data_IF_065434656452
#
_entry.id   IF_065434656452
#
_cell.length_a   1.000
_cell.length_b   1.000
_cell.length_c   1.000
_cell.angle_alpha   90.00
_cell.angle_beta   90.00
_cell.angle_gamma   90.00
#
_symmetry.space_group_name_H-M   'P 1'
#
loop_
_entity.id
_entity.type
_entity.pdbx_description
1 polymer ?
#
# COMPACT_ATOMS: atom_id res chain seq x y z
N UNK A 1 -1.49 20.00 9.10
CA UNK A 1 -2.58 20.50 9.16
C UNK A 1 -3.44 19.86 10.31
N UNK A 2 -3.81 20.81 11.16
CA UNK A 2 -5.16 20.43 12.32
C UNK A 2 -6.53 20.23 11.55
N UNK A 3 -6.67 18.52 11.55
CA UNK A 3 -8.42 18.59 11.13
C UNK A 3 -9.38 18.81 11.79
N UNK A 4 -8.90 19.38 13.37
CA UNK A 4 -10.32 20.13 14.17
C UNK A 4 -10.69 21.57 13.48
N UNK A 5 -11.39 21.25 12.59
CA UNK A 5 -12.71 21.76 12.65
C UNK A 5 -13.84 21.36 11.86
N UNK A 6 -14.75 20.91 12.19
CA UNK A 6 -15.63 20.20 11.47
C UNK A 6 -16.82 21.95 11.08
N UNK A 7 -16.86 21.89 9.62
CA UNK A 7 -17.25 23.26 8.90
C UNK A 7 -18.73 23.16 8.92
N UNK A 8 -19.15 21.67 9.06
CA UNK A 8 -21.05 21.15 8.34
C UNK A 8 -21.18 20.93 9.90
N UNK A 9 -21.84 21.52 10.07
CA UNK A 9 -23.00 21.33 11.84
C UNK A 9 -24.09 19.88 11.22
N UNK A 10 -24.31 18.92 12.67
CA UNK A 10 -25.50 18.03 12.01
C UNK A 10 -26.24 18.64 12.63
N UNK A 11 -26.58 19.59 12.03
CA UNK A 11 -28.06 20.58 12.45
C UNK A 11 -28.42 21.25 10.61
N UNK A 12 -27.13 21.56 9.90
CA UNK A 12 -27.07 21.66 8.57
C UNK A 12 -27.33 20.40 7.91
N UNK A 13 -26.93 19.81 7.99
CA UNK A 13 -27.23 18.13 7.51
C UNK A 13 -28.55 17.45 7.82
N UNK A 14 -28.89 17.47 9.11
CA UNK A 14 -30.60 17.23 9.07
C UNK A 14 -31.58 18.20 8.19
N UNK A 15 -30.77 19.74 7.87
CA UNK A 15 -31.71 20.41 7.29
C UNK A 15 -31.73 20.31 5.54
N UNK A 16 -30.53 19.57 5.81
CA UNK A 16 -30.34 19.23 4.22
C UNK A 16 -31.21 18.25 3.52
N UNK A 17 -30.84 17.11 4.47
CA UNK A 17 -32.18 15.67 4.49
C UNK A 17 -33.26 15.97 4.33
N UNK A 18 -33.72 17.13 5.51
CA UNK A 18 -35.05 17.35 5.40
C UNK A 18 -35.34 18.09 4.23
N UNK A 19 -34.87 19.08 3.63
CA UNK A 19 -35.28 19.50 2.06
C UNK A 19 -34.94 18.45 0.92
N UNK A 20 -33.85 17.26 0.97
CA UNK A 20 -34.23 16.08 0.30
C UNK A 20 -35.35 15.46 0.30
N UNK A 21 -36.06 14.79 1.54
CA UNK A 21 -36.87 14.35 1.88
C UNK A 21 -38.08 14.64 1.53
N UNK A 22 -38.96 16.08 1.56
CA UNK A 22 -39.44 17.11 1.47
C UNK A 22 -40.00 17.04 0.05
N UNK A 23 -38.58 17.31 -0.62
CA UNK A 23 -38.53 17.11 -2.41
C UNK A 23 -38.69 15.62 -3.52
N UNK A 24 -38.57 14.72 -2.53
CA UNK A 24 -38.36 13.59 -3.19
C UNK A 24 -39.02 12.07 -2.57
N UNK A 25 -39.26 12.46 -1.36
CA UNK A 25 -40.29 11.44 -0.59
C UNK A 25 -39.44 11.01 0.68
N UNK A 26 -39.83 10.54 1.65
CA UNK A 26 -39.42 10.00 2.90
C UNK A 26 -39.09 8.75 3.25
N UNK A 27 -39.51 7.69 1.92
CA UNK A 27 -38.73 6.23 1.67
C UNK A 27 -37.49 6.47 1.63
N UNK A 28 -36.44 7.65 0.74
CA UNK A 28 -35.42 7.71 0.72
C UNK A 28 -34.29 8.34 1.11
N UNK A 29 -35.05 9.15 2.36
CA UNK A 29 -34.49 9.45 4.29
C UNK A 29 -32.90 8.56 4.31
N UNK A 30 -33.05 7.60 4.67
CA UNK A 30 -32.23 6.93 5.17
C UNK A 30 -30.52 6.90 3.87
N UNK A 31 -30.99 6.83 2.55
CA UNK A 31 -30.10 7.17 1.18
C UNK A 31 -29.64 8.40 1.58
N UNK A 32 -30.42 9.45 2.07
CA UNK A 32 -29.79 11.08 1.59
C UNK A 32 -29.15 10.84 3.12
N UNK A 33 -29.44 10.63 4.29
CA UNK A 33 -28.68 10.42 5.75
C UNK A 33 -27.50 10.24 5.30
N UNK A 34 -27.43 8.77 5.25
CA UNK A 34 -25.82 8.23 4.64
C UNK A 34 -24.96 9.16 3.93
N UNK A 35 -25.35 9.78 2.53
CA UNK A 35 -24.94 10.16 1.98
C UNK A 35 -24.28 11.44 2.09
N UNK A 36 -25.36 12.38 2.67
CA UNK A 36 -25.07 14.19 3.15
C UNK A 36 -24.25 13.82 4.64
N UNK A 37 -24.40 13.00 5.63
CA UNK A 37 -23.45 12.55 6.62
C UNK A 37 -21.75 12.56 5.91
N UNK A 38 -21.85 11.73 4.69
CA UNK A 38 -20.38 11.63 4.65
C UNK A 38 -19.69 12.58 4.03
N UNK A 39 -20.91 13.37 2.68
CA UNK A 39 -20.04 14.85 2.49
C UNK A 39 -19.76 15.77 2.99
N UNK A 40 -20.36 15.96 4.46
CA UNK A 40 -20.52 16.69 5.72
C UNK A 40 -18.86 16.31 6.41
N UNK A 41 -18.67 14.73 6.95
CA UNK A 41 -17.24 14.67 7.44
C UNK A 41 -16.30 14.71 6.44
N UNK A 42 -16.11 14.84 5.28
CA UNK A 42 -14.67 14.92 4.65
C UNK A 42 -15.05 16.73 3.85
N UNK A 43 -15.95 17.51 4.23
CA UNK A 43 -16.17 18.65 3.57
C UNK A 43 -15.30 19.46 4.30
N UNK A 44 -14.50 20.41 3.71
CA UNK A 44 -13.11 21.50 4.98
C UNK A 44 -14.00 22.88 4.64
N UNK A 45 -13.26 23.90 4.67
CA UNK A 45 -13.35 25.39 4.56
C UNK A 45 -12.79 25.47 2.77
N UNK A 46 -12.07 24.73 2.44
CA UNK A 46 -11.30 25.29 1.40
C UNK A 46 -13.01 24.50 0.04
N UNK A 47 -13.71 23.95 0.68
CA UNK A 47 -14.82 23.27 -0.09
C UNK A 47 -16.22 24.15 -0.22
N UNK A 48 -16.18 25.23 0.65
CA UNK A 48 -17.30 25.72 0.68
C UNK A 48 -17.89 26.05 1.56
N UNK A 49 -18.50 27.27 1.81
CA UNK A 49 -19.40 27.77 3.01
C UNK A 49 -20.77 26.37 3.24
N UNK A 50 -21.59 26.19 4.36
CA UNK A 50 -22.85 26.16 4.63
C UNK A 50 -23.82 25.56 3.30
N UNK A 51 -24.08 26.99 2.83
CA UNK A 51 -24.35 27.23 1.64
C UNK A 51 -24.08 26.65 0.49
N UNK A 52 -22.90 26.42 0.41
CA UNK A 52 -22.14 26.32 -0.79
C UNK A 52 -22.14 24.10 -0.73
N UNK A 53 -22.37 24.15 0.63
CA UNK A 53 -23.01 22.61 1.09
C UNK A 53 -23.99 22.14 0.54
N UNK A 54 -24.99 22.70 1.18
CA UNK A 54 -26.40 22.68 0.98
C UNK A 54 -26.73 22.23 -0.79
N UNK A 55 -26.47 23.27 -1.50
CA UNK A 55 -26.73 23.31 -2.88
C UNK A 55 -25.73 22.05 -3.74
N UNK A 56 -25.07 22.15 -3.45
CA UNK A 56 -24.11 20.93 -4.06
C UNK A 56 -24.70 19.49 -3.75
N UNK A 57 -25.40 19.66 -2.45
CA UNK A 57 -26.18 17.57 -1.99
C UNK A 57 -27.83 18.08 -2.32
N UNK A 58 -28.31 19.12 -2.43
CA UNK A 58 -29.66 19.51 -3.53
C UNK A 58 -28.68 19.13 -4.70
N UNK A 59 -28.43 19.74 -5.71
CA UNK A 59 -28.36 19.63 -7.00
C UNK A 59 -27.76 18.32 -6.98
N UNK A 60 -27.15 17.47 -6.66
CA UNK A 60 -26.29 16.52 -7.12
C UNK A 60 -26.83 15.01 -6.10
N UNK A 61 -28.06 14.90 -5.79
CA UNK A 61 -28.70 14.01 -5.22
C UNK A 61 -29.15 13.02 -6.79
N UNK A 62 -29.14 11.86 -6.97
CA UNK A 62 -29.81 10.78 -7.47
C UNK A 62 -31.33 10.33 -6.81
N UNK A 63 -31.86 11.08 -6.82
CA UNK A 63 -33.34 10.82 -6.78
C UNK A 63 -34.14 9.56 -6.75
N UNK A 64 -33.68 8.92 -7.89
CA UNK A 64 -34.21 7.24 -8.49
C UNK A 64 -32.96 6.23 -8.92
N UNK A 65 -33.46 5.39 -9.21
CA UNK A 65 -32.74 4.26 -9.29
C UNK A 65 -32.06 4.56 -11.16
N UNK A 66 -32.77 4.92 -12.00
CA UNK A 66 -32.51 5.27 -13.39
C UNK A 66 -31.11 6.32 -13.34
N UNK A 67 -31.46 7.82 -12.22
CA UNK A 67 -30.56 8.52 -12.39
C UNK A 67 -29.14 8.30 -11.46
N UNK A 68 -29.18 7.33 -10.20
CA UNK A 68 -28.69 6.77 -10.01
C UNK A 68 -27.22 5.46 -10.71
N UNK A 69 -27.96 5.04 -11.49
CA UNK A 69 -27.22 4.17 -12.59
C UNK A 69 -26.85 4.75 -13.58
N UNK A 70 -27.48 5.89 -14.38
CA UNK A 70 -26.61 6.60 -15.45
C UNK A 70 -25.93 6.87 -14.71
N UNK A 71 -25.64 8.12 -13.36
CA UNK A 71 -24.40 8.38 -12.50
C UNK A 71 -23.29 7.25 -12.01
N UNK A 72 -23.71 6.30 -11.86
CA UNK A 72 -23.01 5.08 -11.24
C UNK A 72 -21.79 4.28 -12.71
N UNK A 73 -22.55 3.98 -13.86
CA UNK A 73 -21.89 4.06 -15.23
C UNK A 73 -20.98 4.73 -15.69
N UNK A 74 -21.18 6.38 -15.62
CA UNK A 74 -20.29 7.17 -15.96
C UNK A 74 -18.96 7.32 -15.07
N UNK A 75 -19.25 7.63 -13.98
CA UNK A 75 -18.20 7.28 -12.75
C UNK A 75 -17.41 6.06 -12.83
N UNK A 76 -17.76 4.96 -13.01
CA UNK A 76 -17.35 3.74 -13.42
C UNK A 76 -16.48 4.23 -14.64
N UNK A 77 -17.10 4.13 -15.50
CA UNK A 77 -16.15 4.62 -16.82
C UNK A 77 -15.05 5.65 -16.70
N UNK A 78 -15.14 6.57 -16.29
CA UNK A 78 -14.41 7.84 -16.03
C UNK A 78 -12.82 7.53 -14.44
N UNK A 79 -13.43 6.71 -13.66
CA UNK A 79 -12.41 6.01 -13.04
C UNK A 79 -11.69 4.99 -13.36
N UNK A 80 -12.21 3.91 -14.07
CA UNK A 80 -11.49 3.15 -14.75
C UNK A 80 -10.63 3.73 -15.59
N UNK A 81 -10.21 4.96 -16.37
CA UNK A 81 -9.19 5.57 -17.31
C UNK A 81 -8.65 5.96 -16.42
N UNK A 82 -8.99 6.48 -15.40
CA UNK A 82 -7.91 7.04 -14.37
C UNK A 82 -7.12 6.24 -13.69
N UNK A 83 -7.74 5.36 -13.08
CA UNK A 83 -7.09 4.76 -12.74
C UNK A 83 -5.86 3.48 -13.47
N UNK A 84 -6.72 3.14 -13.98
CA UNK A 84 -5.76 2.04 -15.98
C UNK A 84 -4.88 3.03 -15.86
N UNK A 85 -4.96 4.12 -16.46
CA UNK A 85 -3.94 5.12 -17.18
C UNK A 85 -2.95 5.35 -16.05
N UNK A 86 -2.83 5.36 -14.65
CA UNK A 86 -2.18 5.71 -13.39
C UNK A 86 -1.00 4.29 -13.58
N UNK A 87 -1.98 3.14 -13.57
CA UNK A 87 -1.47 1.67 -13.39
C UNK A 87 -0.53 1.97 -13.97
N UNK A 88 -0.90 2.04 -15.72
CA UNK A 88 0.11 1.92 -16.52
C UNK A 88 1.14 2.17 -16.52
N UNK A 89 1.33 3.88 -16.23
CA UNK A 89 2.25 4.49 -15.66
C UNK A 89 3.05 4.42 -14.94
N UNK A 90 2.78 3.90 -13.40
CA UNK A 90 3.39 3.55 -12.52
C UNK A 90 4.43 1.93 -13.01
N UNK A 91 3.86 0.79 -13.67
CA UNK A 91 4.34 -0.19 -14.49
C UNK A 91 5.39 0.60 -15.55
N UNK A 92 5.26 1.17 -16.50
CA UNK A 92 6.04 2.22 -16.84
C UNK A 92 7.63 2.65 -16.29
N UNK A 93 7.10 2.91 -15.60
CA UNK A 93 7.98 3.77 -14.43
C UNK A 93 9.23 3.22 -13.33
N UNK A 94 8.62 1.95 -13.18
CA UNK A 94 9.00 0.86 -12.22
C UNK A 94 9.87 0.07 -13.29
N UNK A 95 9.59 -0.07 -14.52
CA UNK A 95 10.04 -1.15 -15.39
C UNK A 95 11.94 -2.13 -15.29
N UNK A 96 12.59 -0.88 -15.34
CA UNK A 96 13.48 -0.95 -15.36
C UNK A 96 14.22 -1.66 -14.21
N UNK A 97 13.79 -1.02 -12.17
CA UNK A 97 13.83 -1.78 -11.40
C UNK A 97 13.25 -2.80 -10.96
N UNK A 98 11.93 -3.46 -11.78
CA UNK A 98 11.03 -4.48 -11.94
C UNK A 98 12.04 -6.02 -12.54
N UNK A 99 12.56 -5.14 -13.66
CA UNK A 99 13.22 -6.28 -14.94
C UNK A 99 14.79 -6.04 -14.92
N UNK A 100 15.05 -7.27 -15.48
CA UNK A 100 16.87 -7.22 -15.75
C UNK A 100 17.14 -6.56 -16.98
N UNK A 101 16.84 -5.25 -16.81
CA UNK A 101 17.07 -4.33 -18.49
C UNK A 101 18.82 -3.62 -18.26
N UNK A 102 19.36 -4.01 -17.39
CA UNK A 102 21.38 -3.76 -16.97
C UNK A 102 21.01 -2.86 -15.63
N UNK A 103 21.80 -2.36 -15.02
CA UNK A 103 22.25 -1.71 -13.93
C UNK A 103 20.87 -0.43 -13.53
N UNK A 104 20.94 -0.30 -12.48
CA UNK A 104 20.13 0.29 -12.33
C UNK A 104 21.13 1.84 -11.60
N UNK A 105 20.39 2.90 -12.32
CA UNK A 105 21.18 4.35 -12.00
C UNK A 105 20.20 5.06 -11.06
N UNK A 106 20.67 6.35 -10.12
CA UNK A 106 19.82 6.61 -9.27
C UNK A 106 18.67 7.71 -10.16
N UNK A 107 18.53 7.88 -11.35
CA UNK A 107 17.35 8.37 -11.93
C UNK A 107 16.39 7.07 -12.21
N UNK A 108 16.67 6.14 -11.94
CA UNK A 108 15.74 5.00 -12.16
C UNK A 108 14.73 4.84 -10.79
N UNK A 109 15.68 4.88 -9.61
CA UNK A 109 14.78 4.38 -8.69
C UNK A 109 14.43 6.18 -8.21
N UNK A 110 14.95 7.19 -8.87
CA UNK A 110 14.03 8.13 -8.79
C UNK A 110 12.45 8.37 -9.41
N UNK A 111 12.80 7.85 -10.41
CA UNK A 111 11.46 7.63 -11.26
C UNK A 111 10.50 6.07 -10.83
N UNK A 112 10.90 5.32 -10.10
CA UNK A 112 10.43 4.09 -9.66
C UNK A 112 10.25 4.64 -8.36
N UNK A 113 10.19 6.08 -7.37
CA UNK A 113 9.91 6.36 -6.14
C UNK A 113 8.42 7.47 -6.22
N UNK A 114 8.29 7.87 -7.77
CA UNK A 114 7.39 9.18 -8.30
C UNK A 114 6.11 8.12 -8.11
N UNK A 115 5.22 8.99 -7.75
CA UNK A 115 3.56 8.28 -7.18
C UNK A 115 2.89 9.02 -8.02
N UNK A 116 2.51 8.97 -9.52
CA UNK A 116 1.92 9.66 -10.18
C UNK A 116 0.30 9.92 -9.87
N UNK A 117 -0.44 9.45 -9.20
CA UNK A 117 -1.73 9.84 -8.82
C UNK A 117 -2.02 10.25 -7.32
N UNK A 118 -0.47 10.83 -6.94
CA UNK A 118 -0.35 11.21 -5.53
C UNK A 118 -1.08 12.06 -5.06
N UNK A 119 -1.62 13.32 -5.74
CA UNK A 119 -2.60 14.15 -6.47
C UNK A 119 -4.21 13.80 -6.51
N UNK A 120 -4.38 12.85 -7.25
CA UNK A 120 -5.52 12.56 -8.09
C UNK A 120 -6.75 12.81 -6.51
N UNK A 121 -6.51 12.14 -5.72
CA UNK A 121 -7.89 12.23 -4.69
C UNK A 121 -7.79 13.69 -4.21
N UNK A 122 -7.18 14.75 -4.27
CA UNK A 122 -6.95 16.22 -3.71
C UNK A 122 -7.98 16.84 -4.69
N UNK A 123 -7.45 16.61 -6.07
CA UNK A 123 -8.22 17.39 -6.92
C UNK A 123 -9.47 16.72 -7.01
N UNK A 124 -9.95 15.38 -7.19
CA UNK A 124 -11.44 14.91 -7.34
C UNK A 124 -12.00 15.42 -6.12
N UNK A 125 -11.53 16.09 -4.66
CA UNK A 125 -12.08 16.67 -3.65
C UNK A 125 -12.50 18.01 -4.34
N UNK A 126 -11.25 18.68 -4.75
CA UNK A 126 -11.08 20.32 -5.28
C UNK A 126 -12.30 20.70 -6.48
N UNK A 127 -12.53 19.83 -7.42
CA UNK A 127 -13.78 19.53 -8.32
C UNK A 127 -14.85 18.98 -8.56
N UNK A 128 -14.62 18.49 -6.94
CA UNK A 128 -16.08 18.13 -6.14
C UNK A 128 -16.45 16.76 -6.95
N UNK A 129 -15.79 16.53 -7.20
CA UNK A 129 -16.02 13.97 -8.04
C UNK A 129 -16.29 13.62 -6.93
N UNK A 130 -15.40 13.74 -6.11
CA UNK A 130 -15.12 12.63 -4.84
C UNK A 130 -16.80 13.07 -4.12
N UNK A 131 -17.00 14.23 -3.84
CA UNK A 131 -18.43 14.83 -2.95
C UNK A 131 -19.26 14.45 -3.65
N UNK A 132 -19.49 14.16 -5.40
CA UNK A 132 -20.76 13.77 -6.08
C UNK A 132 -20.83 12.41 -5.94
N UNK A 133 -19.59 11.74 -5.94
CA UNK A 133 -19.28 9.93 -5.70
C UNK A 133 -19.62 9.68 -4.27
N UNK A 134 -19.55 9.82 -3.30
CA UNK A 134 -20.12 9.73 -1.82
C UNK A 134 -21.17 10.24 -1.22
N UNK A 135 -22.01 11.27 -2.12
CA UNK A 135 -22.87 11.82 -1.72
C UNK A 135 -24.19 10.63 -2.67
N UNK A 136 -23.66 9.93 -3.11
CA UNK A 136 -24.69 9.15 -3.91
C UNK A 136 -24.26 7.56 -4.03
N UNK A 137 -23.40 7.23 -3.61
CA UNK A 137 -22.63 6.10 -3.71
C UNK A 137 -21.74 6.08 -2.30
N UNK A 138 -22.25 5.80 -1.14
CA UNK A 138 -21.58 5.89 0.67
C UNK A 138 -21.16 4.58 0.64
N UNK A 139 -19.86 5.30 1.48
CA UNK A 139 -19.03 4.58 2.14
C UNK A 139 -19.67 3.20 3.41
N UNK A 140 -19.56 2.11 3.32
CA UNK A 140 -20.13 0.59 4.52
C UNK A 140 -18.56 0.57 5.29
N UNK A 141 -18.86 0.39 6.29
CA UNK A 141 -17.93 -0.29 7.06
C UNK A 141 -17.79 -1.90 6.92
N UNK A 142 -16.92 -3.02 7.62
CA UNK A 142 -16.90 -4.11 7.38
C UNK A 142 -18.03 -4.61 8.01
N UNK A 143 -18.32 -4.27 9.47
CA UNK A 143 -19.66 -4.81 9.82
C UNK A 143 -21.42 -4.52 8.93
N UNK A 144 -21.12 -3.19 8.64
CA UNK A 144 -22.69 -3.10 7.71
C UNK A 144 -22.25 -4.13 6.76
N UNK A 145 -21.43 -4.10 5.73
CA UNK A 145 -21.44 -4.68 4.86
C UNK A 145 -21.02 -6.54 5.44
N UNK A 146 -21.01 -7.06 6.21
CA UNK A 146 -21.33 -8.30 6.75
C UNK A 146 -22.79 -8.16 6.60
N UNK A 147 -23.29 -7.89 7.78
CA UNK A 147 -24.67 -7.86 7.70
C UNK A 147 -25.64 -7.15 6.74
N UNK A 148 -25.07 -6.61 6.06
CA UNK A 148 -25.96 -6.09 4.30
C UNK A 148 -25.93 -6.87 3.25
N UNK A 149 -24.38 -6.91 3.13
CA UNK A 149 -23.51 -7.58 1.84
C UNK A 149 -24.50 -9.23 1.52
N UNK A 150 -25.03 -9.73 2.17
CA UNK A 150 -25.65 -11.02 1.99
C UNK A 150 -26.86 -11.21 1.22
N UNK A 151 -27.53 -9.64 1.62
CA UNK A 151 -28.79 -9.50 0.76
C UNK A 151 -28.51 -8.23 -0.50
N UNK A 152 -27.34 -8.28 -0.91
CA UNK A 152 -27.12 -7.11 -2.31
C UNK A 152 -27.33 -7.63 -2.82
N UNK A 153 -27.67 -6.82 -4.01
CA UNK A 153 -27.08 -7.53 -6.00
C UNK A 153 -25.85 -7.37 -6.06
N UNK A 154 -25.69 -7.92 -7.20
CA UNK A 154 -24.15 -7.60 -8.41
C UNK A 154 -23.88 -6.14 -8.05
N UNK A 155 -24.96 -5.25 -8.56
CA UNK A 155 -25.05 -3.37 -8.34
C UNK A 155 -24.86 -3.04 -7.49
N UNK A 156 -25.47 -3.17 -6.66
CA UNK A 156 -25.73 -2.90 -5.09
C UNK A 156 -24.29 -3.12 -4.26
N UNK A 157 -23.40 -3.91 -4.69
CA UNK A 157 -22.08 -3.97 -4.26
C UNK A 157 -21.08 -3.58 -5.28
N UNK A 158 -21.44 -2.99 -6.13
CA UNK A 158 -20.66 -2.59 -7.35
C UNK A 158 -20.64 -0.60 -6.51
N UNK A 159 -22.12 -0.34 -6.22
CA UNK A 159 -22.28 0.92 -5.72
C UNK A 159 -21.58 0.88 -4.52
N UNK A 160 -21.86 0.19 -3.18
CA UNK A 160 -20.68 0.34 -2.30
C UNK A 160 -19.60 0.21 -2.46
N UNK A 161 -18.45 -0.63 -3.54
CA UNK A 161 -17.25 -0.03 -3.71
C UNK A 161 -16.48 1.16 -4.34
N UNK A 162 -17.69 1.63 -4.97
CA UNK A 162 -17.80 2.94 -5.41
C UNK A 162 -17.22 4.05 -3.97
N UNK A 163 -18.16 3.92 -3.01
CA UNK A 163 -17.71 4.55 -2.09
C UNK A 163 -16.58 4.29 -1.20
N UNK A 164 -15.92 3.15 -0.95
CA UNK A 164 -14.42 3.20 -0.76
C UNK A 164 -13.42 3.76 -1.14
N UNK A 165 -13.79 4.76 -2.27
CA UNK A 165 -12.51 5.43 -2.80
C UNK A 165 -12.43 6.63 -2.15
N UNK A 166 -13.52 7.04 -1.06
CA UNK A 166 -13.18 8.10 -0.64
C UNK A 166 -13.66 8.55 0.68
N UNK A 167 -12.97 8.12 1.75
CA UNK A 167 -13.00 7.99 2.93
C UNK A 167 -12.14 8.52 3.82
N UNK A 168 -11.04 9.33 3.12
CA UNK A 168 -9.74 10.16 3.85
C UNK A 168 -9.40 11.29 2.60
N UNK A 169 -8.94 12.37 3.38
CA UNK A 169 -8.24 13.29 2.74
C UNK A 169 -7.27 13.20 3.04
N UNK A 170 -6.12 12.00 2.54
CA UNK A 170 -4.58 12.39 3.10
C UNK A 170 -3.68 13.33 1.66
N UNK A 171 -2.71 14.20 2.74
CA UNK A 171 -2.46 14.97 1.44
C UNK A 171 -1.81 14.33 0.67
N UNK A 172 -1.63 14.68 -0.71
CA UNK A 172 -0.13 14.24 -1.52
C UNK A 172 0.91 13.98 -1.28
N UNK A 173 1.31 15.00 -0.93
CA UNK A 173 3.14 14.74 -0.52
C UNK A 173 3.38 13.78 0.89
N UNK A 174 2.40 13.15 1.70
CA UNK A 174 2.18 11.89 2.08
C UNK A 174 2.71 10.99 1.58
N UNK A 175 1.06 10.93 0.49
CA UNK A 175 1.22 9.92 -0.38
C UNK A 175 2.40 9.23 -1.32
N UNK A 176 3.08 10.57 -1.38
CA UNK A 176 4.39 10.83 -2.62
C UNK A 176 5.39 10.22 -1.40
N UNK A 177 5.30 10.91 0.07
CA UNK A 177 6.78 10.32 0.55
C UNK A 177 6.67 8.79 1.06
N UNK A 178 5.34 8.24 1.65
CA UNK A 178 5.16 6.95 1.06
C UNK A 178 5.61 5.75 0.19
N UNK A 179 5.40 6.43 -1.09
CA UNK A 179 5.75 6.06 -2.12
C UNK A 179 7.12 6.00 -2.42
N UNK A 180 8.40 6.61 -1.77
CA UNK A 180 9.60 7.15 -2.19
C UNK A 180 10.23 6.14 -0.82
N UNK A 181 9.43 5.82 0.28
CA UNK A 181 9.95 5.24 1.54
C UNK A 181 9.30 3.70 0.74
N UNK A 182 8.81 3.24 0.88
CA UNK A 182 8.33 2.00 -0.15
C UNK A 182 9.35 1.46 -1.61
N UNK A 183 9.49 2.38 -2.09
CA UNK A 183 10.56 2.12 -3.42
C UNK A 183 11.78 1.98 -2.66
N UNK A 184 11.96 2.84 -2.30
CA UNK A 184 13.75 2.93 -1.79
C UNK A 184 14.18 1.35 -0.40
N UNK A 185 13.19 1.18 -0.04
CA UNK A 185 13.10 -0.06 0.71
C UNK A 185 12.90 -1.46 0.15
N UNK A 186 12.33 -1.18 -1.30
CA UNK A 186 12.04 -2.35 -2.36
C UNK A 186 13.33 -2.47 -2.79
N UNK A 187 13.96 -1.53 -3.50
CA UNK A 187 15.19 -1.93 -4.22
C UNK A 187 16.15 -2.11 -3.34
N UNK A 188 15.98 -1.97 -2.04
CA UNK A 188 17.38 -2.40 -0.94
C UNK A 188 17.08 -4.28 -1.21
N UNK A 189 15.95 -4.42 -0.57
CA UNK A 189 15.91 -6.06 -0.91
C UNK A 189 15.88 -6.48 -2.40
N UNK A 190 15.48 -5.98 -3.34
CA UNK A 190 15.73 -6.72 -5.00
C UNK A 190 17.44 -6.26 -5.39
N UNK A 191 17.88 -5.83 -5.08
CA UNK A 191 19.30 -5.39 -5.20
C UNK A 191 19.84 -6.36 -3.82
N UNK A 192 19.59 -6.94 -3.10
CA UNK A 192 20.35 -7.34 -1.86
C UNK A 192 20.61 -9.30 -2.59
N UNK A 193 21.93 -9.85 -3.42
CA UNK A 193 22.26 -10.83 -3.42
C UNK A 193 23.07 -11.41 -2.25
N UNK A 194 23.12 -13.10 -1.74
CA UNK A 194 24.50 -13.73 -1.74
C UNK A 194 24.93 -14.21 -2.79
N UNK A 195 25.95 -14.41 -2.91
CA UNK A 195 27.26 -14.76 -3.72
C UNK A 195 27.10 -16.59 -3.02
N UNK A 196 26.30 -17.42 -3.13
CA UNK A 196 26.31 -18.57 -2.91
C UNK A 196 27.25 -19.52 -3.35
N UNK A 197 27.69 -19.72 -4.46
CA UNK A 197 28.83 -20.33 -4.50
C UNK A 197 30.26 -20.18 -3.81
N UNK A 198 30.40 -19.16 -2.94
CA UNK A 198 31.28 -18.66 -2.27
C UNK A 198 31.73 -18.49 -1.08
N UNK A 199 29.87 -19.60 -0.29
CA UNK A 199 30.02 -20.08 0.82
C UNK A 199 30.61 -21.78 0.98
N UNK A 200 31.39 -21.33 2.42
CA UNK A 200 32.28 -22.31 2.76
C UNK A 200 31.80 -22.93 4.18
N UNK A 201 31.81 -24.15 4.50
CA UNK A 201 31.29 -24.61 5.67
C UNK A 201 32.22 -24.50 6.60
N UNK A 202 32.28 -25.46 7.84
CA UNK A 202 33.23 -25.08 9.10
C UNK A 202 35.00 -26.37 8.57
N UNK A 203 33.96 -26.67 7.76
CA UNK A 203 35.80 -27.71 7.29
C UNK A 203 35.88 -27.23 5.55
N UNK A 204 36.18 -26.16 5.39
CA UNK A 204 36.24 -24.65 4.40
C UNK A 204 35.64 -25.87 3.06
N UNK A 205 34.58 -26.57 3.12
CA UNK A 205 33.85 -27.39 1.85
C UNK A 205 33.07 -26.21 0.96
N UNK A 206 32.43 -26.38 -0.21
CA UNK A 206 31.83 -25.43 -0.97
C UNK A 206 30.33 -26.80 -0.74
N UNK A 207 29.69 -26.25 -0.68
CA UNK A 207 28.20 -26.70 -1.08
C UNK A 207 27.27 -26.45 -2.28
N UNK A 208 27.31 -25.02 -2.45
CA UNK A 208 26.60 -24.52 -3.62
C UNK A 208 27.61 -24.75 -4.88
N UNK A 209 27.04 -24.74 -6.12
CA UNK A 209 27.50 -24.26 -7.68
C UNK A 209 28.04 -23.15 -7.42
N UNK A 210 29.10 -23.08 -8.60
CA UNK A 210 30.04 -21.63 -9.01
C UNK A 210 29.26 -21.02 -9.23
N UNK A 211 29.18 -19.41 -8.84
CA UNK A 211 28.24 -18.65 -9.56
C UNK A 211 27.20 -18.33 -9.57
N UNK A 212 26.29 -19.38 -8.54
CA UNK A 212 24.97 -19.34 -7.94
C UNK A 212 24.97 -17.80 -7.27
N UNK A 213 23.96 -16.99 -7.77
CA UNK A 213 23.51 -15.96 -7.09
C UNK A 213 22.62 -15.97 -6.72
N UNK A 214 21.87 -15.70 -5.39
CA UNK A 214 20.61 -16.01 -4.99
C UNK A 214 20.19 -13.74 -4.24
N UNK A 215 18.96 -13.72 -4.96
CA UNK A 215 18.63 -12.45 -4.20
C UNK A 215 17.58 -12.72 -2.60
N UNK A 216 17.93 -12.33 -1.89
CA UNK A 216 17.75 -12.91 -0.69
C UNK A 216 16.05 -12.90 0.01
N UNK A 217 15.08 -11.76 -0.79
CA UNK A 217 14.04 -11.93 -0.33
C UNK A 217 12.76 -13.38 -0.76
N UNK A 218 13.11 -13.90 -1.96
CA UNK A 218 12.72 -14.95 -2.07
C UNK A 218 13.81 -16.27 -2.58
N UNK A 219 14.93 -16.08 -3.16
CA UNK A 219 16.00 -17.24 -3.40
C UNK A 219 16.52 -17.95 -2.43
N UNK A 220 16.86 -17.32 -1.28
CA UNK A 220 17.00 -18.07 -0.56
C UNK A 220 16.28 -18.97 0.26
N UNK A 221 14.81 -18.46 0.01
CA UNK A 221 13.85 -19.66 0.74
C UNK A 221 13.26 -20.91 -0.44
N UNK A 222 13.47 -20.15 -2.12
CA UNK A 222 13.30 -21.67 -2.81
C UNK A 222 14.49 -22.36 -2.72
N UNK A 223 15.92 -21.73 -2.60
CA UNK A 223 16.93 -22.87 -2.93
C UNK A 223 16.61 -23.73 -1.03
N UNK A 224 16.39 -23.27 0.01
CA UNK A 224 15.79 -24.57 1.15
C UNK A 224 14.87 -25.43 0.41
N UNK A 225 13.95 -24.85 -0.32
CA UNK A 225 13.03 -25.89 -0.77
C UNK A 225 13.87 -26.65 -1.64
N UNK A 226 14.08 -26.62 -2.37
CA UNK A 226 14.93 -27.47 -4.10
C UNK A 226 15.73 -28.34 -3.00
N UNK A 227 16.13 -28.28 -2.05
CA UNK A 227 17.59 -28.90 -1.62
C UNK A 227 16.65 -29.76 -0.12
N UNK A 228 15.13 -29.89 0.06
CA UNK A 228 14.68 -31.25 0.34
C UNK A 228 15.27 -32.65 0.02
N UNK A 229 15.02 -32.68 -1.34
CA UNK A 229 15.64 -34.16 -1.81
C UNK A 229 16.97 -34.37 -2.53
N UNK A 230 17.38 -33.34 -2.44
CA UNK A 230 18.73 -33.27 -3.17
C UNK A 230 20.26 -33.92 -2.22
N UNK A 231 21.27 -34.26 -2.56
CA UNK A 231 22.39 -34.75 -1.71
C UNK A 231 22.67 -33.52 -0.91
N UNK A 232 23.50 -33.93 0.03
CA UNK A 232 23.89 -32.43 0.90
C UNK A 232 22.92 -31.72 1.38
N UNK A 233 21.29 -32.15 0.89
CA UNK A 233 20.30 -31.09 1.07
C UNK A 233 20.00 -30.69 2.51
N UNK A 234 20.32 -31.33 3.57
CA UNK A 234 20.69 -30.76 4.94
C UNK A 234 21.27 -30.06 5.80
N UNK A 235 22.28 -30.54 4.81
CA UNK A 235 23.94 -29.38 4.97
C UNK A 235 23.48 -28.18 4.33
N UNK A 236 22.78 -28.19 3.07
CA UNK A 236 22.62 -26.96 2.33
C UNK A 236 21.62 -25.76 3.38
N UNK A 237 20.78 -26.78 3.34
CA UNK A 237 19.69 -25.96 4.20
C UNK A 237 20.46 -25.57 5.27
N UNK A 238 20.59 -26.07 6.13
CA UNK A 238 21.09 -25.54 7.43
C UNK A 238 22.06 -24.50 7.15
N UNK A 239 23.13 -24.00 6.27
CA UNK A 239 24.16 -22.98 5.46
C UNK A 239 22.69 -22.03 5.13
N UNK A 240 22.25 -22.02 4.56
CA UNK A 240 21.49 -20.96 4.08
C UNK A 240 20.54 -20.47 5.14
N UNK A 241 20.13 -21.18 6.09
CA UNK A 241 19.40 -21.15 7.32
C UNK A 241 20.21 -20.35 8.12
N UNK A 242 21.68 -20.10 8.41
CA UNK A 242 23.07 -19.08 9.17
C UNK A 242 22.80 -18.46 8.15
N UNK A 243 22.90 -18.27 7.26
CA UNK A 243 22.74 -16.96 5.93
C UNK A 243 21.76 -15.94 6.32
N UNK A 244 20.16 -16.60 6.56
CA UNK A 244 18.99 -15.37 7.12
C UNK A 244 19.43 -15.26 8.28
N UNK A 245 19.84 -15.86 9.08
CA UNK A 245 19.71 -15.75 10.28
C UNK A 245 20.94 -14.74 10.40
N UNK A 246 22.27 -14.32 10.13
CA UNK A 246 23.04 -13.29 9.95
C UNK A 246 22.58 -11.89 9.37
N UNK A 247 21.50 -12.07 8.41
CA UNK A 247 20.80 -10.92 7.43
C UNK A 247 20.17 -10.41 8.43
N UNK A 248 19.06 -10.95 9.41
CA UNK A 248 18.13 -10.93 10.31
C UNK A 248 18.90 -10.43 11.51
N UNK A 249 20.10 -10.39 11.68
CA UNK A 249 20.48 -9.90 13.03
C UNK A 249 21.55 -8.95 12.95
N UNK A 250 21.43 -8.70 11.47
CA UNK A 250 22.61 -7.28 11.00
C UNK A 250 23.71 -7.87 11.17
N UNK A 251 24.16 -9.00 11.19
CA UNK A 251 26.00 -9.21 11.93
C UNK A 251 26.40 -9.75 10.28
N UNK A 252 25.91 -9.62 9.38
CA UNK A 252 26.30 -10.52 8.18
C UNK A 252 27.06 -9.14 7.62
N UNK A 253 28.32 -9.82 7.36
CA UNK A 253 29.53 -9.01 6.55
C UNK A 253 29.12 -8.48 5.40
N UNK A 254 29.42 -7.22 5.37
CA UNK A 254 29.07 -6.00 3.94
C UNK A 254 29.95 -6.40 3.15
N UNK A 255 31.08 -7.20 3.41
CA UNK A 255 31.71 -7.70 2.04
C UNK A 255 31.26 -8.68 1.18
N UNK A 256 30.48 -9.53 1.56
CA UNK A 256 29.55 -10.57 0.97
C UNK A 256 28.72 -10.60 0.27
N UNK A 257 27.83 -9.38 0.61
CA UNK A 257 26.47 -8.67 -0.05
C UNK A 257 27.03 -8.19 -1.40
N UNK A 258 26.36 -8.86 -2.53
CA UNK A 258 26.64 -8.81 -4.21
C UNK A 258 28.37 -8.62 -4.51
N UNK A 259 29.02 -9.82 -3.91
CA UNK A 259 30.51 -9.36 -4.32
C UNK A 259 30.95 -11.11 -3.82
N UNK A 260 31.82 -11.27 -5.45
CA UNK A 260 32.25 -12.40 -5.55
C UNK A 260 33.79 -13.05 -4.99
N UNK A 261 34.09 -11.88 -4.60
CA UNK A 261 36.23 -11.41 -4.35
C UNK A 261 36.14 -12.41 -3.20
N UNK A 262 35.14 -12.95 -2.26
CA UNK A 262 35.06 -13.29 -0.76
C UNK A 262 34.62 -14.19 -0.66
N UNK A 263 35.20 -15.22 -0.24
CA UNK A 263 34.54 -16.53 0.54
C UNK A 263 34.37 -16.17 2.09
N UNK A 264 32.49 -16.84 2.67
CA UNK A 264 31.91 -16.59 3.36
C UNK A 264 31.82 -18.62 4.14
N UNK A 265 32.48 -17.94 5.22
CA UNK A 265 31.55 -19.27 6.28
C UNK A 265 30.47 -18.23 7.28
N UNK A 266 29.26 -18.95 7.06
CA UNK A 266 27.79 -18.08 8.06
C UNK A 266 28.00 -18.78 9.51
N UNK A 267 28.26 -20.22 9.58
CA UNK A 267 28.37 -20.75 10.67
C UNK A 267 29.18 -20.05 11.93
N UNK A 268 30.50 -19.97 11.22
CA UNK A 268 31.03 -19.05 12.23
C UNK A 268 31.46 -17.61 12.07
N UNK A 269 30.88 -17.17 11.12
CA UNK A 269 30.95 -15.72 10.49
C UNK A 269 32.46 -15.46 10.16
N UNK A 270 33.04 -15.78 9.06
CA UNK A 270 34.40 -15.30 9.18
C UNK A 270 34.73 -15.64 7.57
N UNK A 271 35.05 -14.47 6.84
CA UNK A 271 35.60 -14.37 5.59
C UNK A 271 36.97 -14.33 5.17
N UNK A 272 36.99 -14.62 3.72
CA UNK A 272 38.53 -14.63 3.04
C UNK A 272 38.59 -14.18 1.68
N UNK A 273 39.42 -13.75 1.74
CA UNK A 273 39.91 -12.67 0.95
C UNK A 273 41.14 -13.38 0.24
N UNK A 274 41.60 -13.64 -0.72
CA UNK A 274 42.37 -14.84 -1.83
C UNK A 274 43.34 -15.88 -0.81
N UNK A 275 41.92 -16.68 -0.39
CA UNK A 275 42.97 -17.61 0.92
C UNK A 275 42.94 -16.96 2.13
N UNK A 276 43.14 -15.56 2.64
CA UNK A 276 43.48 -14.77 3.76
C UNK A 276 42.97 -14.79 4.68
N UNK A 277 42.62 -14.88 5.49
CA UNK A 277 40.95 -14.31 6.34
C UNK A 277 41.44 -12.63 6.86
N UNK A 278 40.07 -12.11 6.57
CA UNK A 278 39.74 -10.79 6.63
C UNK A 278 39.11 -10.26 8.08
N UNK A 279 39.46 -9.06 8.64
CA UNK A 279 38.18 -8.61 9.75
C UNK A 279 36.66 -8.92 9.06
N UNK A 280 35.64 -8.89 9.77
CA UNK A 280 34.42 -8.81 8.81
C UNK A 280 34.36 -7.04 9.53
N UNK A 281 33.52 -6.69 8.79
CA UNK A 281 32.66 -5.42 8.40
C UNK A 281 30.99 -5.86 8.58
N UNK A 282 30.57 -6.05 9.72
CA UNK A 282 29.33 -5.83 9.65
C UNK A 282 28.42 -5.05 8.53
N UNK A 283 27.43 -5.02 8.36
CA UNK A 283 26.22 -4.37 7.97
C UNK A 283 25.89 -3.67 8.66
N UNK A 284 25.55 -2.17 8.90
CA UNK A 284 24.84 -1.66 9.33
C UNK A 284 23.42 -2.10 9.65
N UNK A 285 22.51 -0.96 10.15
CA UNK A 285 21.24 -1.67 10.50
C UNK A 285 20.33 -1.11 9.78
N UNK A 286 20.52 -1.02 8.21
CA UNK A 286 20.38 -0.58 7.46
C UNK A 286 18.91 -1.13 7.15
N UNK A 287 18.50 -2.18 6.90
CA UNK A 287 17.48 -3.34 6.82
C UNK A 287 16.05 -2.68 8.02
N UNK A 288 16.76 -2.25 9.33
CA UNK A 288 15.68 -2.15 10.39
C UNK A 288 15.39 -0.18 9.60
N UNK A 289 16.45 0.23 9.50
CA UNK A 289 16.23 1.43 9.20
C UNK A 289 15.22 2.05 8.09
N UNK A 290 15.06 0.94 7.00
CA UNK A 290 14.09 0.72 5.95
C UNK A 290 12.58 0.51 6.96
N UNK A 291 12.50 -0.55 7.90
CA UNK A 291 11.48 -1.14 8.56
C UNK A 291 10.68 0.18 8.93
N UNK A 292 11.98 0.62 9.99
CA UNK A 292 11.48 1.90 10.73
C UNK A 292 10.88 2.75 9.36
N UNK A 293 11.25 3.14 8.74
CA UNK A 293 11.09 4.49 7.60
C UNK A 293 9.44 4.02 6.84
N UNK A 294 9.00 3.07 6.90
CA UNK A 294 7.74 2.80 6.11
C UNK A 294 7.26 2.54 7.57
N UNK A 295 7.27 2.14 8.40
CA UNK A 295 5.86 2.29 10.38
C UNK A 295 6.18 3.81 9.75
N UNK A 296 7.09 4.28 10.21
CA UNK A 296 6.55 6.08 10.27
C UNK A 296 5.91 6.81 9.24
N UNK A 297 6.15 6.61 7.71
CA UNK A 297 5.31 6.79 7.00
C UNK A 297 4.05 6.67 6.79
N UNK A 298 3.93 5.28 7.36
CA UNK A 298 2.05 5.00 7.24
C UNK A 298 1.32 5.24 8.59
N UNK A 299 2.42 5.72 9.50
CA UNK A 299 1.87 6.31 10.78
C UNK A 299 1.56 7.48 10.32
N UNK A 300 2.29 8.83 10.04
CA UNK A 300 2.10 10.06 9.50
C UNK A 300 1.10 10.23 8.95
N UNK A 301 0.35 8.83 8.00
CA UNK A 301 -0.97 8.65 6.94
C UNK A 301 -2.06 8.85 8.30
N UNK A 302 -1.84 8.08 9.25
CA UNK A 302 -3.03 7.37 10.17
C UNK A 302 -3.77 8.56 10.81
N UNK A 303 -3.12 9.92 10.97
CA UNK A 303 -3.79 11.17 11.02
C UNK A 303 -4.92 11.82 10.30
N UNK A 304 -4.81 11.41 8.94
CA UNK A 304 -6.25 11.32 8.14
C UNK A 304 -6.87 10.28 7.91
N UNK A 305 -6.80 9.23 8.68
CA UNK A 305 -7.81 8.09 8.29
C UNK A 305 -8.86 7.56 9.46
N UNK A 306 -9.76 9.16 9.52
CA UNK A 306 -10.61 8.59 10.93
C UNK A 306 -11.45 7.63 11.34
N UNK A 307 -11.83 6.77 10.32
CA UNK A 307 -12.77 5.13 10.04
C UNK A 307 -11.81 4.23 10.24
N UNK A 308 -10.26 4.26 9.68
CA UNK A 308 -9.36 3.19 10.40
C UNK A 308 -7.48 4.18 10.78
N UNK A 309 -7.99 4.36 11.73
CA UNK A 309 -7.24 5.51 12.87
C UNK A 309 -5.90 4.63 13.04
N UNK A 310 -5.31 3.24 12.55
CA UNK A 310 -4.45 2.71 12.21
C UNK A 310 -4.01 1.73 10.87
N UNK A 311 -2.58 1.19 11.00
CA UNK A 311 -2.60 0.48 9.75
C UNK A 311 -2.98 -0.62 9.53
N UNK A 312 -3.23 -1.34 11.35
CA UNK A 312 -3.58 -2.80 11.21
C UNK A 312 -4.79 -2.82 10.82
N UNK A 313 -6.01 -1.60 11.34
CA UNK A 313 -7.38 -2.00 10.97
C UNK A 313 -7.47 -1.64 9.37
N UNK A 314 -6.67 -0.97 8.48
CA UNK A 314 -6.52 -0.81 7.34
C UNK A 314 -6.33 -2.01 6.32
N UNK A 315 -5.55 -2.91 6.63
CA UNK A 315 -5.00 -4.11 6.19
C UNK A 315 -5.81 -4.88 6.62
N UNK A 316 -6.77 -5.11 7.49
CA UNK A 316 -7.60 -6.30 7.99
C UNK A 316 -9.25 -5.65 7.85
N UNK A 317 -9.80 -4.50 7.76
CA UNK A 317 -10.69 -4.19 7.57
C UNK A 317 -11.46 -3.74 6.20
N UNK A 318 -10.16 -3.03 5.83
CA UNK A 318 -10.43 -2.11 4.53
C UNK A 318 -9.59 -2.97 3.50
N UNK A 319 -8.54 -3.30 3.62
CA UNK A 319 -8.19 -4.33 2.60
C UNK A 319 -8.34 -5.58 2.71
N UNK A 320 -8.10 -6.70 3.54
CA UNK A 320 -8.48 -8.02 3.19
C UNK A 320 -10.49 -8.05 3.69
N UNK A 321 -10.76 -7.00 4.21
CA UNK A 321 -12.33 -7.27 4.03
C UNK A 321 -12.63 -8.33 5.38
N UNK A 322 -11.47 -8.43 6.16
CA UNK A 322 -11.74 -10.06 7.38
C UNK A 322 -11.35 -8.88 8.81
N UNK A 323 -12.08 -9.33 9.88
CA UNK A 323 -11.62 -8.90 11.04
C UNK A 323 -10.32 -9.67 11.77
N UNK A 324 -9.76 -8.91 12.37
CA UNK A 324 -8.72 -9.24 13.30
C UNK A 324 -8.63 -10.46 14.08
N UNK A 325 -10.50 -10.82 14.69
CA UNK A 325 -10.60 -11.84 14.99
C UNK A 325 -11.03 -13.00 14.25
N UNK A 326 -10.75 -13.14 13.39
CA UNK A 326 -11.60 -13.91 12.01
C UNK A 326 -10.07 -14.61 11.40
N UNK A 327 -9.06 -14.56 11.40
CA UNK A 327 -7.89 -14.51 11.46
C UNK A 327 -6.69 -15.21 12.13
#
# INVERSE_FOLDING_TARGET
MDQSKETITQAEVDKVVGKLVEKNGAELKPVFEKGVSQVASLWTKEDGTEGDFEAFCIENMAVNAEARNVLFTKLSDYFEVLYGNFNAISLGLNKVLHLDLGPIEPVDVMFGSFAPSAHLTSDLFENKIAFLTVLNFPFYTLDEKKEMGGKWSREEWAFARLGDFFTSRVPAGLIQKAASVSTESSNYIDEYNIMMGKLRDNEGKQLFADGLKLITHWGLRDEIKSNYSGDAGLQKQRMIYEVMKRIISQEIPQQVINNEEYEWNPFENKIWKEGKEVTVEREADTRYQHLLNNFLAGKEIDAYQPRYPNNIQRSFDQGLELSIDEV
#
